data_IF_367800629003
#
_entry.id   IF_367800629003
#
_cell.length_a   1.000
_cell.length_b   1.000
_cell.length_c   1.000
_cell.angle_alpha   90.00
_cell.angle_beta   90.00
_cell.angle_gamma   90.00
#
_symmetry.space_group_name_H-M   'P 1'
#
loop_
_entity.id
_entity.type
_entity.pdbx_description
1 polymer ?
#
# COMPACT_ATOMS: atom_id res chain seq x y z
N UNK A 1 46.86 -84.67 11.33
CA UNK A 1 47.18 -82.91 11.37
C UNK A 1 45.86 -82.28 10.43
N UNK A 2 44.97 -81.96 11.43
CA UNK A 2 43.65 -81.24 10.80
C UNK A 2 44.17 -79.47 9.74
N UNK A 3 43.57 -79.65 8.65
CA UNK A 3 43.74 -78.73 7.89
C UNK A 3 42.15 -77.87 8.12
N UNK A 4 43.14 -76.25 8.10
CA UNK A 4 42.29 -75.26 8.37
C UNK A 4 41.98 -74.83 6.82
N UNK A 5 40.44 -74.72 6.73
CA UNK A 5 40.00 -74.09 5.82
C UNK A 5 39.61 -73.46 5.88
N UNK A 6 40.42 -72.14 5.39
CA UNK A 6 40.17 -70.33 5.27
C UNK A 6 38.73 -70.52 4.68
N UNK A 7 37.29 -69.49 5.30
CA UNK A 7 36.44 -68.97 4.72
C UNK A 7 37.18 -68.03 3.73
N UNK A 8 37.25 -67.87 2.76
CA UNK A 8 36.90 -66.27 1.93
C UNK A 8 35.82 -65.70 2.75
N UNK A 9 35.99 -64.49 3.15
CA UNK A 9 34.98 -63.99 2.99
C UNK A 9 34.29 -62.77 2.29
N UNK A 10 33.52 -63.20 1.56
CA UNK A 10 33.38 -62.53 0.49
C UNK A 10 32.40 -60.78 0.63
N UNK A 11 33.00 -59.84 0.39
CA UNK A 11 32.87 -58.43 0.66
C UNK A 11 31.97 -57.92 -0.40
N UNK A 12 31.28 -58.74 -1.38
CA UNK A 12 30.29 -57.87 -2.18
C UNK A 12 28.92 -57.54 -1.28
N UNK A 13 28.59 -58.22 -0.69
CA UNK A 13 27.41 -58.33 0.37
C UNK A 13 27.65 -56.95 0.79
N UNK A 14 28.55 -57.14 2.26
CA UNK A 14 28.58 -55.53 2.44
C UNK A 14 28.75 -54.54 2.13
N UNK A 15 29.48 -54.30 0.87
CA UNK A 15 29.99 -52.93 -0.16
C UNK A 15 28.32 -52.99 -1.15
N UNK A 16 27.66 -53.60 -1.26
CA UNK A 16 26.56 -53.49 -1.86
C UNK A 16 25.47 -52.94 -1.00
N UNK A 17 25.23 -53.61 0.07
CA UNK A 17 24.36 -53.13 1.27
C UNK A 17 24.56 -51.44 1.68
N UNK A 18 25.68 -50.92 1.78
CA UNK A 18 27.06 -49.74 1.99
C UNK A 18 25.86 -48.90 0.76
N UNK A 19 26.21 -49.32 -0.26
CA UNK A 19 25.99 -48.40 -1.62
C UNK A 19 24.39 -48.49 -1.45
N UNK A 20 23.69 -48.97 -1.42
CA UNK A 20 22.24 -48.98 -1.28
C UNK A 20 21.84 -47.75 -0.21
N UNK A 21 22.43 -48.24 0.88
CA UNK A 21 21.68 -47.16 2.16
C UNK A 21 21.92 -45.58 1.64
N UNK A 22 23.78 -45.90 1.12
CA UNK A 22 23.67 -44.14 1.10
C UNK A 22 22.74 -43.75 -0.17
N UNK A 23 22.29 -44.69 -1.37
CA UNK A 23 21.64 -44.04 -2.39
C UNK A 23 20.19 -43.73 -1.26
N UNK A 24 19.87 -44.23 -0.91
CA UNK A 24 18.42 -44.38 -0.03
C UNK A 24 18.47 -42.69 0.98
N UNK A 25 19.75 -42.91 1.91
CA UNK A 25 19.81 -41.34 2.01
C UNK A 25 19.81 -40.03 1.60
N UNK A 26 20.11 -40.04 0.12
CA UNK A 26 20.01 -39.44 -0.49
C UNK A 26 18.80 -38.76 -1.45
N UNK A 27 18.09 -40.33 -1.31
CA UNK A 27 16.73 -40.19 -2.17
C UNK A 27 15.81 -39.56 -0.95
N UNK A 28 15.96 -39.81 0.46
CA UNK A 28 15.69 -38.69 1.51
C UNK A 28 15.51 -37.79 1.39
N UNK A 29 17.10 -37.01 1.42
CA UNK A 29 17.89 -35.95 1.64
C UNK A 29 17.03 -34.98 0.07
N UNK A 30 16.90 -35.61 -1.11
CA UNK A 30 16.36 -34.89 -2.02
C UNK A 30 15.01 -34.51 -1.60
N UNK A 31 14.13 -35.86 -1.11
CA UNK A 31 12.43 -35.62 -1.24
C UNK A 31 12.22 -34.85 0.41
N UNK A 32 13.06 -34.42 1.09
CA UNK A 32 13.01 -33.59 2.39
C UNK A 32 13.19 -32.32 1.81
N UNK A 33 13.87 -32.46 0.71
CA UNK A 33 14.36 -30.95 0.42
C UNK A 33 13.43 -30.36 -0.72
N UNK A 34 12.93 -31.25 -1.59
CA UNK A 34 11.90 -30.76 -2.54
C UNK A 34 10.35 -30.93 -1.56
N UNK A 35 10.10 -31.28 -0.52
CA UNK A 35 8.98 -31.14 0.51
C UNK A 35 9.31 -29.78 1.12
N UNK A 36 9.92 -29.64 1.44
CA UNK A 36 10.62 -28.20 2.21
C UNK A 36 10.14 -27.27 0.97
N UNK A 37 11.11 -27.30 0.05
CA UNK A 37 11.29 -26.34 -0.96
C UNK A 37 9.54 -26.22 -1.44
N UNK A 38 9.18 -27.03 -1.53
CA UNK A 38 7.39 -26.58 -1.93
C UNK A 38 6.25 -26.49 -0.88
N UNK A 39 6.64 -26.71 0.22
CA UNK A 39 5.73 -26.30 1.33
C UNK A 39 6.37 -24.96 1.45
N UNK A 40 5.95 -23.98 0.92
CA UNK A 40 5.91 -22.22 1.20
C UNK A 40 5.56 -22.29 2.34
N UNK A 41 6.77 -21.55 3.34
CA UNK A 41 5.41 -20.96 3.79
C UNK A 41 5.48 -21.73 5.06
N UNK A 42 6.34 -21.27 6.10
CA UNK A 42 6.52 -20.38 7.22
C UNK A 42 6.82 -19.26 7.06
N UNK A 43 5.46 -18.64 6.97
CA UNK A 43 5.99 -16.56 7.30
C UNK A 43 5.70 -16.94 8.04
N UNK A 44 7.42 -16.59 8.60
CA UNK A 44 7.75 -15.62 9.29
C UNK A 44 6.81 -14.02 9.42
N UNK A 45 5.79 -14.03 10.23
CA UNK A 45 4.96 -12.73 10.47
C UNK A 45 5.79 -11.99 9.99
N UNK A 46 5.93 -11.23 9.18
CA UNK A 46 6.49 -10.02 9.45
C UNK A 46 5.08 -9.19 10.26
N UNK A 47 5.88 -8.38 11.40
CA UNK A 47 5.14 -7.82 12.22
C UNK A 47 5.29 -6.61 11.47
N UNK A 48 4.12 -6.27 10.37
CA UNK A 48 3.49 -5.09 10.18
C UNK A 48 3.51 -3.91 10.82
N UNK A 49 4.85 -2.97 10.84
CA UNK A 49 4.51 -2.07 11.81
C UNK A 49 2.58 -1.67 11.89
N UNK A 50 2.53 -1.21 13.27
CA UNK A 50 1.24 -1.23 13.57
C UNK A 50 0.97 -0.06 12.73
N UNK A 51 -0.40 -0.02 12.48
CA UNK A 51 -0.80 0.88 11.22
C UNK A 51 -1.51 1.88 12.18
N UNK A 52 -0.83 2.93 11.66
CA UNK A 52 -0.83 4.20 13.00
C UNK A 52 -2.30 4.64 12.74
N UNK A 53 -2.61 5.22 14.08
CA UNK A 53 -4.14 5.29 13.84
C UNK A 53 -4.61 6.25 13.37
N UNK A 54 -6.22 6.60 12.90
CA UNK A 54 -6.52 7.36 12.97
C UNK A 54 -6.68 8.60 14.04
N UNK A 55 -6.05 9.76 13.57
CA UNK A 55 -5.80 10.92 14.38
C UNK A 55 -7.35 11.71 14.74
N UNK A 56 -7.26 11.82 16.04
CA UNK A 56 -8.33 12.98 16.70
C UNK A 56 -8.28 14.21 16.16
N UNK A 57 -9.35 13.99 15.45
CA UNK A 57 -9.78 15.57 14.26
C UNK A 57 -11.04 15.96 15.50
N UNK A 58 -11.31 17.31 15.72
CA UNK A 58 -12.16 18.09 16.38
C UNK A 58 -13.36 18.34 14.87
N UNK A 59 -14.15 17.48 14.52
CA UNK A 59 -15.06 17.17 13.83
C UNK A 59 -16.49 18.18 13.90
N UNK A 60 -16.64 18.95 15.17
CA UNK A 60 -17.10 19.53 15.20
C UNK A 60 -17.26 21.03 15.16
N UNK A 61 -15.59 21.31 15.10
CA UNK A 61 -15.30 22.35 14.62
C UNK A 61 -15.06 22.85 13.13
N UNK A 62 -14.80 21.92 12.62
CA UNK A 62 -14.98 21.85 10.67
C UNK A 62 -16.14 22.23 10.36
N UNK A 63 -16.14 22.77 8.94
CA UNK A 63 -17.58 22.90 8.24
C UNK A 63 -18.49 21.48 8.09
N UNK A 64 -19.23 22.06 7.55
CA UNK A 64 -20.27 20.61 7.42
C UNK A 64 -19.07 19.42 6.59
N UNK A 65 -19.05 20.14 5.13
CA UNK A 65 -18.25 19.14 3.93
C UNK A 65 -17.09 18.27 4.74
N UNK A 66 -16.37 19.37 5.58
CA UNK A 66 -15.21 18.86 5.45
C UNK A 66 -15.49 18.00 6.96
N UNK A 67 -16.44 18.02 8.08
CA UNK A 67 -16.79 16.77 8.96
C UNK A 67 -17.17 15.80 7.90
N UNK A 68 -17.99 15.56 6.98
CA UNK A 68 -18.66 14.73 6.09
C UNK A 68 -17.27 14.01 5.50
N UNK A 69 -16.27 15.02 4.76
CA UNK A 69 -15.46 14.01 4.04
C UNK A 69 -14.44 13.15 5.13
N UNK A 70 -13.92 14.14 6.39
CA UNK A 70 -13.19 13.13 7.23
C UNK A 70 -13.64 11.97 8.06
N UNK A 71 -14.88 11.93 8.24
CA UNK A 71 -15.74 10.63 8.52
C UNK A 71 -16.19 9.79 7.47
N UNK A 72 -15.97 9.97 6.33
CA UNK A 72 -16.17 8.80 4.88
C UNK A 72 -14.60 8.46 5.20
N UNK A 73 -13.46 9.11 5.28
CA UNK A 73 -12.10 8.55 5.47
C UNK A 73 -11.85 7.99 6.37
N UNK A 74 -12.56 8.45 7.94
CA UNK A 74 -12.53 7.35 9.06
C UNK A 74 -13.48 5.58 8.69
N UNK A 75 -14.29 6.36 7.90
CA UNK A 75 -15.27 4.93 7.62
C UNK A 75 -14.20 4.16 6.73
N UNK A 76 -13.82 4.83 5.54
CA UNK A 76 -12.78 3.47 4.56
C UNK A 76 -12.13 3.53 5.29
N UNK A 77 -11.01 3.80 6.00
CA UNK A 77 -9.52 3.52 6.81
C UNK A 77 -10.21 2.37 7.68
N UNK A 78 -11.19 2.60 8.47
CA UNK A 78 -11.55 1.17 9.50
C UNK A 78 -11.90 -0.30 8.52
N UNK A 79 -12.87 -0.03 7.79
CA UNK A 79 -13.53 -1.04 6.75
C UNK A 79 -13.28 -0.57 5.06
N UNK A 80 -12.47 -1.04 4.82
CA UNK A 80 -11.26 -0.56 3.61
C UNK A 80 -12.22 -1.60 2.62
N UNK A 81 -12.69 -0.96 1.63
CA UNK A 81 -12.99 -1.81 0.27
C UNK A 81 -11.84 -1.66 -0.93
N UNK A 82 -11.84 -2.99 -1.35
CA UNK A 82 -10.60 -3.45 -2.60
C UNK A 82 -10.07 -1.94 -3.75
N UNK A 83 -9.21 -2.04 -4.17
CA UNK A 83 -8.91 -0.75 -5.33
C UNK A 83 -10.36 -0.77 -6.42
N UNK A 84 -10.29 -1.74 -6.78
CA UNK A 84 -11.64 -1.28 -8.01
C UNK A 84 -13.02 -1.34 -7.77
N UNK A 85 -13.16 -0.85 -6.32
CA UNK A 85 -14.27 -0.06 -6.06
C UNK A 85 -14.30 1.08 -5.90
N UNK A 86 -12.84 1.64 -5.74
CA UNK A 86 -13.26 2.75 -6.09
C UNK A 86 -12.71 3.59 -7.58
N UNK A 87 -12.30 2.68 -8.34
CA UNK A 87 -12.20 2.58 -9.75
C UNK A 87 -13.29 2.16 -10.60
N UNK A 88 -14.17 1.69 -10.31
CA UNK A 88 -15.41 0.98 -10.91
C UNK A 88 -15.02 0.02 -11.81
N UNK A 89 -14.33 -1.13 -11.06
CA UNK A 89 -14.07 -2.16 -11.71
C UNK A 89 -13.12 -1.99 -12.14
N UNK A 90 -12.06 -0.91 -12.72
CA UNK A 90 -10.90 -0.95 -13.37
C UNK A 90 -9.57 -1.75 -12.29
N UNK A 91 -8.74 -2.46 -13.03
CA UNK A 91 -7.39 -2.66 -12.16
C UNK A 91 -6.29 -1.79 -11.99
N UNK A 92 -6.60 -0.42 -12.08
CA UNK A 92 -5.43 0.19 -12.07
C UNK A 92 -4.59 1.38 -10.55
N UNK A 93 -4.08 2.47 -10.42
CA UNK A 93 -3.79 2.74 -9.06
C UNK A 93 -4.78 4.02 -9.03
N UNK A 94 -5.21 3.86 -7.81
CA UNK A 94 -6.60 4.27 -7.71
C UNK A 94 -6.34 5.37 -6.27
N UNK A 95 -5.20 5.88 -6.07
CA UNK A 95 -5.32 7.00 -5.07
C UNK A 95 -6.09 8.16 -5.50
N UNK A 96 -5.79 8.36 -6.95
CA UNK A 96 -6.63 9.77 -7.87
C UNK A 96 -8.42 9.60 -7.47
N UNK A 97 -8.67 7.70 -7.90
CA UNK A 97 -10.01 7.91 -8.32
C UNK A 97 -10.63 7.72 -6.64
N UNK A 98 -9.88 7.58 -5.26
CA UNK A 98 -10.28 7.59 -4.13
C UNK A 98 -10.47 8.82 -3.85
N UNK A 99 -9.64 9.79 -3.93
CA UNK A 99 -10.00 11.01 -3.67
C UNK A 99 -11.53 11.57 -4.40
N UNK A 100 -11.90 11.19 -6.16
CA UNK A 100 -13.10 11.20 -6.22
C UNK A 100 -14.16 10.62 -5.81
N UNK A 101 -14.05 9.51 -5.27
CA UNK A 101 -15.00 8.92 -4.68
C UNK A 101 -15.30 9.69 -3.44
N UNK A 102 -14.58 9.76 -2.47
CA UNK A 102 -14.74 10.43 -1.18
C UNK A 102 -15.49 11.96 -1.29
N UNK A 103 -15.03 12.72 -2.32
CA UNK A 103 -15.46 13.92 -2.58
C UNK A 103 -16.93 13.95 -3.29
N UNK A 104 -17.29 12.87 -4.00
CA UNK A 104 -18.59 12.58 -4.48
C UNK A 104 -19.57 12.28 -3.03
N UNK A 105 -18.95 11.32 -2.26
CA UNK A 105 -19.84 10.99 -1.04
C UNK A 105 -19.87 11.85 0.10
N UNK A 106 -18.86 12.60 0.28
CA UNK A 106 -19.07 13.80 0.86
C UNK A 106 -20.54 15.22 0.73
N UNK A 107 -20.78 14.66 -0.45
CA UNK A 107 -21.71 15.74 -1.24
C UNK A 107 -20.81 17.03 -1.98
N UNK A 108 -19.62 16.94 -2.63
CA UNK A 108 -18.88 17.55 -3.28
C UNK A 108 -18.16 17.14 -4.61
N UNK A 109 -18.87 16.34 -5.68
CA UNK A 109 -18.45 15.28 -6.76
C UNK A 109 -17.51 16.72 -7.64
N UNK A 110 -16.39 16.04 -7.80
CA UNK A 110 -15.52 16.64 -8.69
C UNK A 110 -16.18 15.83 -10.30
N UNK A 111 -15.58 17.30 -10.77
CA UNK A 111 -15.85 17.23 -12.72
C UNK A 111 -14.54 17.02 -13.13
N UNK A 112 -14.67 15.88 -14.01
CA UNK A 112 -13.39 15.04 -14.75
C UNK A 112 -14.02 16.20 -16.19
N UNK A 113 -12.29 16.90 -16.25
CA UNK A 113 -11.83 17.62 -17.25
C UNK A 113 -12.10 17.54 -18.88
N UNK A 114 -12.07 16.41 -18.95
CA UNK A 114 -11.83 15.31 -19.67
C UNK A 114 -13.42 14.64 -20.74
N UNK A 115 -14.06 13.86 -19.57
CA UNK A 115 -15.33 13.54 -19.43
C UNK A 115 -16.78 14.17 -19.01
N UNK A 116 -16.63 14.99 -18.10
CA UNK A 116 -17.60 15.97 -17.32
C UNK A 116 -18.11 14.97 -16.28
N UNK A 117 -17.81 13.64 -16.30
CA UNK A 117 -17.61 12.65 -15.01
C UNK A 117 -17.47 12.89 -13.92
N UNK A 118 -17.84 12.35 -12.88
CA UNK A 118 -17.22 12.90 -11.05
C UNK A 118 -15.94 12.19 -11.11
N UNK A 119 -15.67 10.92 -11.68
CA UNK A 119 -14.32 10.35 -11.47
C UNK A 119 -13.31 10.37 -12.14
N UNK A 120 -12.03 11.19 -11.72
CA UNK A 120 -10.58 11.44 -12.00
C UNK A 120 -9.80 10.43 -11.63
N UNK A 121 -9.41 9.86 -12.84
CA UNK A 121 -7.87 8.63 -12.39
C UNK A 121 -6.71 8.80 -11.89
N UNK A 122 -6.70 10.03 -12.58
CA UNK A 122 -5.24 10.81 -12.43
C UNK A 122 -4.79 12.14 -11.95
N UNK A 123 -3.62 12.05 -11.22
CA UNK A 123 -3.18 13.23 -10.20
C UNK A 123 -2.85 13.94 -11.16
N UNK A 124 -2.53 14.21 -12.70
CA UNK A 124 -2.48 15.42 -13.49
C UNK A 124 -4.17 15.90 -13.73
N UNK A 125 -4.79 15.42 -14.38
CA UNK A 125 -6.35 15.54 -14.32
C UNK A 125 -6.57 16.22 -13.13
N UNK A 126 -6.70 15.09 -11.59
CA UNK A 126 -6.92 16.02 -10.14
C UNK A 126 -6.78 17.68 -10.37
N UNK A 127 -5.27 17.54 -10.35
CA UNK A 127 -4.62 19.06 -10.21
C UNK A 127 -5.41 19.89 -11.88
N UNK A 128 -5.20 19.78 -13.17
CA UNK A 128 -6.17 20.60 -13.55
C UNK A 128 -7.43 20.80 -13.23
N UNK A 129 -8.25 20.06 -13.09
CA UNK A 129 -9.74 20.30 -11.59
C UNK A 129 -9.74 21.60 -10.67
N UNK A 130 -8.55 21.15 -10.18
CA UNK A 130 -8.69 22.18 -9.28
C UNK A 130 -8.40 23.44 -9.45
N UNK A 131 -7.36 23.64 -10.58
CA UNK A 131 -6.93 24.59 -11.17
C UNK A 131 -8.40 25.54 -11.88
N UNK A 132 -8.94 24.83 -12.82
CA UNK A 132 -9.86 25.18 -13.34
C UNK A 132 -11.24 25.83 -12.40
N UNK A 133 -11.12 25.20 -11.76
CA UNK A 133 -11.87 25.37 -10.36
C UNK A 133 -11.80 26.78 -9.52
N UNK A 134 -10.46 27.43 -9.48
CA UNK A 134 -9.93 28.08 -8.65
C UNK A 134 -9.99 27.80 -7.10
N UNK A 135 -9.73 26.33 -7.03
CA UNK A 135 -9.53 25.53 -5.91
C UNK A 135 -7.93 25.33 -5.40
N UNK A 136 -7.27 25.43 -6.65
CA UNK A 136 -5.74 25.00 -6.65
C UNK A 136 -4.89 25.89 -5.92
N UNK A 137 -4.43 25.57 -4.68
CA UNK A 137 -3.03 26.25 -4.50
C UNK A 137 -1.20 25.79 -4.65
N UNK A 138 -0.78 26.42 -4.81
CA UNK A 138 0.64 26.43 -5.29
C UNK A 138 1.30 25.61 -3.83
N UNK A 139 2.54 24.83 -3.68
CA UNK A 139 2.59 24.25 -2.51
C UNK A 139 3.59 25.63 -1.56
N UNK A 140 4.64 26.58 -2.45
CA UNK A 140 4.68 27.72 -1.82
C UNK A 140 3.92 28.67 -1.61
N UNK A 141 2.75 28.61 -2.07
CA UNK A 141 1.70 29.60 -1.41
C UNK A 141 1.42 30.29 -0.09
N UNK A 142 1.98 29.89 0.79
CA UNK A 142 1.44 30.16 2.23
C UNK A 142 0.78 29.53 2.78
N UNK A 143 -0.13 28.94 2.13
CA UNK A 143 -1.73 28.43 2.15
C UNK A 143 -1.47 27.61 3.49
N UNK A 144 -2.18 27.27 4.61
CA UNK A 144 -2.32 26.37 5.65
C UNK A 144 -3.09 25.35 5.59
N UNK A 145 -2.74 24.12 5.29
CA UNK A 145 -3.43 23.21 4.80
C UNK A 145 -4.92 22.75 5.98
N UNK A 146 -5.90 22.13 5.51
CA UNK A 146 -7.34 22.27 6.19
C UNK A 146 -7.24 20.42 5.71
N UNK A 147 -8.02 20.00 7.23
CA UNK A 147 -8.27 18.37 7.04
C UNK A 147 -9.38 18.38 5.59
N UNK A 148 -9.17 17.40 4.95
CA UNK A 148 -9.76 17.45 3.63
C UNK A 148 -9.29 17.89 2.79
N UNK A 149 -8.37 18.60 2.33
CA UNK A 149 -8.05 19.11 1.40
C UNK A 149 -7.16 17.89 0.93
N UNK A 150 -6.47 18.04 -0.50
CA UNK A 150 -6.05 17.26 -1.36
C UNK A 150 -4.40 17.50 -1.45
N UNK A 151 -3.50 16.56 -1.02
CA UNK A 151 -1.88 17.10 -1.34
C UNK A 151 -1.61 16.64 -2.91
N UNK A 152 -1.32 16.62 -3.49
CA UNK A 152 -0.56 16.09 -5.05
C UNK A 152 1.06 16.42 -5.10
N UNK A 153 1.07 15.06 -4.99
CA UNK A 153 2.55 14.86 -5.26
C UNK A 153 3.51 14.47 -6.63
N UNK A 154 4.46 15.59 -6.98
CA UNK A 154 5.17 14.87 -8.12
C UNK A 154 5.65 13.67 -7.79
N UNK A 155 6.56 12.89 -9.55
CA UNK A 155 7.07 11.58 -9.72
C UNK A 155 8.63 12.21 -8.95
N UNK A 156 8.71 12.64 -9.03
CA UNK A 156 10.58 13.23 -7.97
C UNK A 156 10.03 13.49 -6.63
N UNK A 157 9.18 13.02 -6.07
CA UNK A 157 8.56 13.33 -4.88
C UNK A 157 9.08 11.45 -3.99
N UNK A 158 9.25 11.78 -2.53
CA UNK A 158 9.43 10.55 -1.83
C UNK A 158 8.50 9.25 -2.23
N UNK A 159 7.02 9.77 -2.70
CA UNK A 159 5.74 9.18 -2.81
C UNK A 159 5.80 8.57 -4.25
N UNK A 160 6.70 9.10 -5.24
CA UNK A 160 5.98 9.64 -6.71
C UNK A 160 4.89 10.06 -7.08
N UNK A 161 4.35 9.93 -7.80
CA UNK A 161 2.84 10.44 -8.31
C UNK A 161 1.95 10.20 -8.09
N UNK A 162 1.50 11.01 -6.90
CA UNK A 162 0.49 10.36 -5.94
C UNK A 162 -0.74 11.36 -5.34
N UNK A 163 -1.77 11.29 -5.04
CA UNK A 163 -2.38 12.16 -3.97
C UNK A 163 -3.48 11.16 -2.73
N UNK A 164 -3.06 12.56 -1.45
CA UNK A 164 -3.73 12.30 -0.50
C UNK A 164 -4.31 13.32 -0.12
N UNK A 165 -5.09 12.33 0.75
CA UNK A 165 -6.30 13.71 1.88
C UNK A 165 -5.36 14.00 3.19
N UNK A 166 -5.41 15.24 3.26
CA UNK A 166 -4.77 16.11 4.63
C UNK A 166 -5.96 15.68 5.81
N UNK A 167 -5.68 15.35 7.00
CA UNK A 167 -5.88 15.10 7.82
C UNK A 167 -5.59 15.86 9.07
N UNK A 168 -4.56 16.10 9.55
CA UNK A 168 -4.26 17.41 10.06
C UNK A 168 -2.51 18.28 9.12
N UNK A 169 -2.22 19.61 9.67
CA UNK A 169 -1.41 20.14 9.73
C UNK A 169 -0.92 20.89 10.85
N UNK A 170 -0.13 20.58 11.23
CA UNK A 170 0.69 21.30 12.29
C UNK A 170 2.06 21.59 12.15
N UNK A 171 2.93 22.90 11.67
CA UNK A 171 4.18 23.53 11.93
C UNK A 171 5.27 22.35 11.01
N UNK A 172 4.88 22.11 9.26
CA UNK A 172 5.58 21.51 8.61
C UNK A 172 4.96 19.71 8.38
N UNK A 173 4.44 19.37 9.68
CA UNK A 173 4.11 18.08 9.75
C UNK A 173 2.84 17.99 9.11
N UNK A 174 2.75 17.07 8.15
CA UNK A 174 1.65 16.48 7.49
C UNK A 174 1.11 15.09 8.00
N UNK A 175 0.08 14.91 8.54
CA UNK A 175 -1.00 13.63 8.32
C UNK A 175 -2.22 13.43 7.59
N UNK A 176 -1.15 12.28 6.60
CA UNK A 176 -2.18 12.43 5.24
C UNK A 176 -3.20 11.23 5.46
N UNK A 177 -3.64 10.64 4.90
CA UNK A 177 -4.67 9.63 4.26
C UNK A 177 -4.96 9.25 3.08
N UNK A 178 -4.15 7.96 2.24
CA UNK A 178 -4.23 7.79 0.95
C UNK A 178 -5.11 6.36 0.04
N UNK A 179 -5.26 6.59 -0.19
CA UNK A 179 -5.62 5.20 -1.43
C UNK A 179 -4.45 5.05 -1.73
N UNK A 180 -4.01 3.48 -2.34
CA UNK A 180 -3.29 3.26 -3.30
C UNK A 180 -1.72 3.15 -2.82
N UNK A 181 -1.42 3.01 -1.30
CA UNK A 181 -0.65 3.26 -0.53
C UNK A 181 0.11 1.85 0.04
N UNK A 182 0.80 1.54 -1.22
CA UNK A 182 1.02 -0.13 -1.75
C UNK A 182 -0.01 -0.96 -0.83
N UNK A 183 -1.56 -0.62 -1.90
CA UNK A 183 -2.68 -1.44 -2.25
C UNK A 183 -3.52 -1.58 -1.38
N UNK A 184 -3.68 -0.69 -0.59
CA UNK A 184 -4.36 -0.32 0.76
C UNK A 184 -4.51 1.14 1.48
N UNK A 185 -5.75 1.54 2.10
CA UNK A 185 -5.74 3.03 2.50
C UNK A 185 -4.52 2.75 4.12
N UNK A 186 -4.19 3.91 3.84
CA UNK A 186 -3.09 3.73 4.56
C UNK A 186 -3.31 5.47 5.32
N UNK A 187 -2.66 5.68 6.38
CA UNK A 187 -2.29 6.72 7.34
C UNK A 187 -0.73 7.17 6.84
N UNK A 188 -0.18 8.25 6.90
CA UNK A 188 1.17 8.40 7.02
C UNK A 188 1.70 10.29 7.31
N UNK A 189 2.47 9.91 8.89
CA UNK A 189 2.81 10.91 9.23
C UNK A 189 4.36 11.46 8.55
N UNK A 190 4.60 13.11 7.90
CA UNK A 190 5.43 13.13 7.15
C UNK A 190 5.75 14.74 7.60
N UNK A 191 7.02 15.29 7.45
CA UNK A 191 7.49 16.28 7.24
C UNK A 191 7.74 17.08 5.79
N UNK A 192 6.57 17.95 5.47
CA UNK A 192 6.89 18.21 4.00
C UNK A 192 7.65 18.35 3.43
N UNK A 193 8.55 19.22 3.82
CA UNK A 193 10.37 19.54 3.61
C UNK A 193 11.11 18.14 3.06
N UNK A 194 10.52 17.43 3.68
CA UNK A 194 11.65 15.91 3.55
C UNK A 194 10.91 15.14 2.49
N UNK A 195 9.37 15.25 1.65
CA UNK A 195 8.15 14.83 1.15
C UNK A 195 9.08 14.77 -0.59
N UNK A 196 10.06 15.60 -1.23
CA UNK A 196 9.91 16.22 -2.30
C UNK A 196 9.11 16.88 -2.87
N UNK A 197 9.00 17.30 -3.96
CA UNK A 197 8.44 18.15 -4.88
C UNK A 197 7.03 18.10 -4.94
N UNK A 198 6.56 19.14 -4.12
CA UNK A 198 4.86 19.04 -4.32
C UNK A 198 4.91 19.47 -5.41
N UNK A 199 3.15 19.26 -6.33
CA UNK A 199 2.63 19.81 -7.23
C UNK A 199 2.31 21.16 -6.78
N UNK A 200 1.14 21.06 -5.53
CA UNK A 200 0.17 21.63 -4.90
C UNK A 200 -0.67 21.12 -4.05
N UNK A 201 -1.87 22.22 -3.49
CA UNK A 201 -2.94 21.60 -2.74
C UNK A 201 -4.19 21.78 -3.74
N UNK A 202 -5.06 21.11 -3.39
CA UNK A 202 -6.29 21.20 -3.73
C UNK A 202 -7.06 20.90 -2.63
N UNK A 203 -7.94 22.11 -2.91
CA UNK A 203 -8.91 22.62 -1.64
C UNK A 203 -10.85 22.25 -1.86
N UNK A 204 -11.41 21.39 -0.39
CA UNK A 204 -12.17 20.87 -0.63
C UNK A 204 -13.34 21.76 -1.00
N UNK A 205 -13.20 23.16 -0.22
CA UNK A 205 -14.22 24.64 -0.17
C UNK A 205 -13.26 25.79 -0.34
#
# INVERSE_FOLDING_TARGET
MRSIQRKQVSWRGPIIFGVVLVAVIVLVCIATYFTFRSSGGYTAVKLQPAREKFPDIQVDKLSPLRARAVNILRQQYDNPQPGPFYSQGEKQDWCANFVSWVSRQAGAPLTNPHSGGWRIPGVRSLETYYRNAGKFRAANSGYQLQPGDAIMYDNASRHGEHVNFVLKYDNGKVTTIGGNEGGVINIQQSDLSRDGPIRGFGLLE
#
